data_IF_229439201136
#
_entry.id   IF_229439201136
#
_cell.length_a   1.000
_cell.length_b   1.000
_cell.length_c   1.000
_cell.angle_alpha   90.00
_cell.angle_beta   90.00
_cell.angle_gamma   90.00
#
_symmetry.space_group_name_H-M   'P 1'
#
loop_
_entity.id
_entity.type
_entity.pdbx_description
1 polymer ?
#
# COMPACT_ATOMS: atom_id res chain seq x y z
N UNK A 1 22.34 -6.85 46.52
CA UNK A 1 23.23 -8.23 45.19
C UNK A 1 22.44 -8.33 43.86
N UNK A 2 21.37 -7.33 43.93
CA UNK A 2 20.81 -7.74 42.45
C UNK A 2 21.28 -6.25 41.54
N UNK A 3 21.65 -4.81 42.65
CA UNK A 3 22.39 -3.89 41.68
C UNK A 3 23.79 -3.90 41.29
N UNK A 4 24.25 -4.54 41.03
CA UNK A 4 25.70 -5.26 40.58
C UNK A 4 25.47 -5.56 38.73
N UNK A 5 24.58 -6.39 38.50
CA UNK A 5 24.23 -6.60 37.14
C UNK A 5 23.47 -5.70 36.48
N UNK A 6 22.70 -4.32 36.48
CA UNK A 6 22.55 -3.38 36.18
C UNK A 6 23.53 -2.50 35.70
N UNK A 7 24.62 -2.58 36.60
CA UNK A 7 25.45 -1.54 36.71
C UNK A 7 26.62 -1.31 35.79
N UNK A 8 27.03 -2.57 35.18
CA UNK A 8 28.36 -2.66 34.10
C UNK A 8 27.76 -3.35 32.86
N UNK A 9 25.95 -3.30 32.55
CA UNK A 9 25.90 -3.85 31.62
C UNK A 9 25.91 -3.40 30.27
N UNK A 10 26.30 -2.03 30.43
CA UNK A 10 26.53 -1.38 29.19
C UNK A 10 28.40 -1.57 29.21
N UNK A 11 29.10 -1.62 30.41
CA UNK A 11 30.32 -2.08 29.88
C UNK A 11 30.83 -2.86 29.40
N UNK A 12 30.05 -4.22 29.82
CA UNK A 12 30.24 -5.32 28.54
C UNK A 12 30.04 -5.34 27.20
N UNK A 13 29.60 -4.89 26.55
CA UNK A 13 29.78 -4.18 25.37
C UNK A 13 30.91 -3.64 24.82
N UNK A 14 31.32 -3.27 25.47
CA UNK A 14 32.71 -2.16 25.34
C UNK A 14 34.26 -2.88 25.30
N UNK A 15 35.13 -2.11 24.69
CA UNK A 15 36.55 -2.26 24.91
C UNK A 15 37.11 -1.13 25.27
N UNK A 16 37.69 -1.71 26.64
CA UNK A 16 38.89 -1.04 27.08
C UNK A 16 39.71 -1.44 27.13
N UNK A 17 41.16 0.10 27.25
CA UNK A 17 42.37 -0.38 26.80
C UNK A 17 43.31 0.48 28.40
N UNK A 18 43.85 -0.10 29.33
CA UNK A 18 44.15 0.11 30.78
C UNK A 18 45.80 0.24 30.32
N UNK A 19 46.30 1.27 31.08
CA UNK A 19 47.67 1.89 30.64
C UNK A 19 48.58 2.35 31.72
N UNK A 20 49.01 1.30 32.46
CA UNK A 20 49.61 1.32 34.06
C UNK A 20 51.16 1.03 34.23
N UNK A 21 52.40 1.37 34.42
CA UNK A 21 53.60 0.59 34.45
C UNK A 21 53.77 0.38 35.81
N UNK A 22 53.07 0.64 36.86
CA UNK A 22 53.36 -0.22 38.03
C UNK A 22 52.57 -1.37 38.21
N UNK A 23 53.54 -2.50 37.92
CA UNK A 23 52.73 -4.31 38.19
C UNK A 23 52.04 -4.41 38.77
N UNK A 24 52.11 -4.11 40.16
CA UNK A 24 51.06 -4.21 41.35
C UNK A 24 49.82 -3.65 40.73
N UNK A 25 49.94 -2.55 40.47
CA UNK A 25 48.26 -1.39 40.55
C UNK A 25 48.44 -2.05 39.19
N UNK A 26 48.72 -2.52 37.80
CA UNK A 26 48.58 -2.82 36.64
C UNK A 26 47.84 -4.16 36.61
N UNK A 27 48.27 -5.28 37.61
CA UNK A 27 47.72 -6.93 37.82
C UNK A 27 46.43 -6.48 38.68
N UNK A 28 46.15 -5.61 39.56
CA UNK A 28 45.37 -5.78 40.70
C UNK A 28 43.44 -5.14 39.80
N UNK A 29 43.71 -3.48 39.07
CA UNK A 29 43.05 -3.23 38.10
C UNK A 29 42.61 -4.04 36.51
N UNK A 30 43.64 -4.78 36.26
CA UNK A 30 43.23 -6.38 35.16
C UNK A 30 42.33 -6.79 35.80
N UNK A 31 42.57 -7.89 37.10
CA UNK A 31 41.81 -8.28 37.61
C UNK A 31 40.47 -7.86 37.71
N UNK A 32 40.41 -6.32 38.33
CA UNK A 32 39.37 -6.26 38.10
C UNK A 32 37.91 -5.95 36.83
N UNK A 33 38.81 -5.63 36.15
CA UNK A 33 38.13 -4.91 34.89
C UNK A 33 38.02 -6.06 34.26
N UNK A 34 38.70 -7.25 34.26
CA UNK A 34 38.27 -7.96 33.08
C UNK A 34 36.88 -8.79 32.62
N UNK A 35 36.33 -9.39 33.92
CA UNK A 35 35.31 -9.75 33.82
C UNK A 35 33.64 -8.53 33.67
N UNK A 36 34.26 -7.50 33.34
CA UNK A 36 33.30 -6.24 33.34
C UNK A 36 33.02 -5.45 32.05
N UNK A 37 34.37 -6.37 31.10
CA UNK A 37 34.14 -5.34 29.35
C UNK A 37 34.39 -6.42 28.76
N UNK A 38 33.90 -5.71 27.40
CA UNK A 38 34.09 -7.00 26.26
C UNK A 38 35.64 -7.53 25.90
N UNK A 39 36.36 -6.51 25.90
CA UNK A 39 37.49 -6.92 25.84
C UNK A 39 38.55 -5.95 26.53
N UNK A 40 39.49 -6.60 26.85
CA UNK A 40 40.81 -5.49 27.95
C UNK A 40 41.80 -5.41 27.26
N UNK A 41 42.35 -5.11 27.13
CA UNK A 41 43.75 -4.45 26.52
C UNK A 41 44.62 -3.73 27.82
N UNK A 42 45.73 -4.41 28.01
CA UNK A 42 46.49 -3.70 28.97
C UNK A 42 47.95 -3.57 28.61
N UNK A 43 48.43 -2.55 28.35
CA UNK A 43 49.90 -2.11 28.71
C UNK A 43 50.64 -1.05 29.73
N UNK A 44 52.17 -1.40 29.16
CA UNK A 44 52.73 -0.88 30.67
C UNK A 44 53.25 0.29 30.70
N UNK A 45 53.22 1.11 29.15
CA UNK A 45 53.42 2.14 29.26
C UNK A 45 52.56 2.98 27.96
N UNK A 46 53.00 4.47 27.84
CA UNK A 46 52.08 5.13 27.06
C UNK A 46 52.76 4.95 25.25
N UNK A 47 53.69 4.42 24.91
CA UNK A 47 54.04 3.91 23.76
C UNK A 47 53.26 2.39 23.20
N UNK A 48 53.44 1.21 24.13
CA UNK A 48 52.67 0.10 24.49
C UNK A 48 50.79 0.03 23.95
N UNK A 49 50.49 1.91 25.16
CA UNK A 49 49.61 1.77 25.31
C UNK A 49 48.61 2.22 23.54
N UNK A 50 49.53 3.25 23.23
CA UNK A 50 49.48 3.88 21.74
C UNK A 50 49.27 3.01 20.60
N UNK A 51 50.13 1.73 20.53
CA UNK A 51 50.61 1.09 19.58
C UNK A 51 49.16 -0.27 19.77
N UNK A 52 48.47 -0.63 21.07
CA UNK A 52 47.15 -1.49 21.31
C UNK A 52 46.22 -0.66 21.02
N UNK A 53 46.09 0.83 20.55
CA UNK A 53 45.46 1.72 21.05
C UNK A 53 44.90 1.81 19.13
N UNK A 54 45.98 2.03 18.47
CA UNK A 54 46.03 1.27 16.60
C UNK A 54 45.21 0.15 16.33
N UNK A 55 46.13 -0.78 17.13
CA UNK A 55 45.49 -1.95 16.70
C UNK A 55 44.50 -2.61 16.37
N UNK A 56 43.63 -2.24 18.06
CA UNK A 56 42.40 -2.45 18.12
C UNK A 56 41.36 -1.58 18.35
N UNK A 57 41.72 -0.26 18.52
CA UNK A 57 40.86 0.84 18.38
C UNK A 57 39.50 0.72 19.71
N UNK A 58 39.87 0.72 21.01
CA UNK A 58 39.13 0.36 21.99
C UNK A 58 38.13 1.21 22.03
N UNK A 59 36.72 1.25 22.81
CA UNK A 59 35.90 2.10 22.99
C UNK A 59 35.85 2.99 24.48
N UNK A 60 36.98 2.64 24.62
CA UNK A 60 37.32 3.30 25.81
C UNK A 60 38.71 3.56 26.69
N UNK A 61 39.44 4.32 27.12
CA UNK A 61 40.89 4.28 27.64
C UNK A 61 40.91 4.85 29.44
N UNK A 62 41.59 4.17 30.00
CA UNK A 62 42.37 4.14 31.17
C UNK A 62 43.76 4.22 31.09
N UNK A 63 44.33 5.47 32.12
CA UNK A 63 46.07 5.87 31.78
C UNK A 63 46.26 6.26 32.87
N UNK A 64 47.42 5.71 33.57
CA UNK A 64 48.16 6.53 34.18
C UNK A 64 48.80 8.14 33.88
N UNK A 65 49.28 8.77 34.15
CA UNK A 65 50.03 10.04 33.24
C UNK A 65 51.48 10.29 33.27
N UNK A 66 52.28 9.54 34.52
CA UNK A 66 53.59 9.22 34.90
C UNK A 66 54.17 7.98 34.11
N UNK A 67 54.67 7.78 33.07
CA UNK A 67 55.18 6.25 32.74
C UNK A 67 56.47 6.26 32.20
N UNK A 68 56.93 5.26 32.57
CA UNK A 68 58.51 5.41 31.23
C UNK A 68 58.26 5.37 29.94
N UNK A 69 59.12 5.39 29.07
CA UNK A 69 59.08 5.61 27.47
C UNK A 69 58.43 6.42 27.27
N UNK A 70 57.07 6.36 27.41
CA UNK A 70 55.75 7.46 26.48
C UNK A 70 55.11 7.67 27.94
N UNK A 71 54.63 9.38 28.66
CA UNK A 71 53.96 9.59 29.45
C UNK A 71 52.52 9.52 29.07
N UNK A 72 51.67 9.10 29.19
CA UNK A 72 50.10 9.59 29.33
C UNK A 72 49.56 10.36 28.82
N UNK A 73 49.74 11.56 29.27
CA UNK A 73 49.61 12.95 28.37
C UNK A 73 50.07 12.71 27.01
N UNK A 74 51.10 12.36 26.77
CA UNK A 74 51.79 12.24 25.53
C UNK A 74 50.86 11.48 24.05
N UNK A 75 50.75 10.38 25.23
CA UNK A 75 50.00 8.86 24.31
C UNK A 75 48.53 9.67 24.04
N UNK A 76 47.79 10.37 24.92
CA UNK A 76 46.67 11.30 24.75
C UNK A 76 46.53 11.83 23.54
N UNK A 77 47.65 12.65 23.47
CA UNK A 77 47.69 13.76 22.59
C UNK A 77 47.57 12.65 20.75
N UNK A 78 48.52 11.82 21.06
CA UNK A 78 48.42 11.14 19.99
C UNK A 78 46.97 10.93 19.18
N UNK A 79 46.43 9.87 20.24
CA UNK A 79 45.17 9.07 20.14
C UNK A 79 43.92 10.17 19.76
N UNK A 80 44.16 11.21 20.61
CA UNK A 80 42.89 12.57 20.59
C UNK A 80 43.01 12.82 18.68
N UNK A 81 44.55 13.49 17.96
CA UNK A 81 44.72 13.28 16.66
C UNK A 81 43.58 12.63 15.63
N UNK A 82 43.89 11.06 16.16
CA UNK A 82 43.28 10.14 14.99
C UNK A 82 41.94 10.15 15.69
N UNK A 83 41.82 9.99 17.51
CA UNK A 83 39.96 10.16 17.36
C UNK A 83 39.73 10.83 18.84
N UNK A 84 39.09 12.67 18.03
CA UNK A 84 39.22 13.37 19.34
C UNK A 84 38.01 13.05 20.44
N UNK A 85 37.44 12.68 19.94
CA UNK A 85 35.76 12.18 20.81
C UNK A 85 36.04 11.09 21.92
N UNK A 86 37.10 9.74 21.99
CA UNK A 86 37.24 9.01 22.33
C UNK A 86 37.38 9.21 24.16
N UNK A 87 36.64 8.54 24.89
CA UNK A 87 36.10 8.77 26.14
C UNK A 87 37.53 8.61 26.88
N UNK A 88 38.32 9.46 27.77
CA UNK A 88 39.67 8.82 28.45
C UNK A 88 39.11 9.16 30.52
N UNK A 89 39.75 8.27 31.00
CA UNK A 89 40.14 8.62 32.50
C UNK A 89 41.40 8.46 32.63
N UNK A 90 41.80 9.34 33.08
CA UNK A 90 43.14 9.72 33.63
C UNK A 90 42.99 8.90 35.63
N UNK A 91 44.11 8.17 35.69
CA UNK A 91 44.70 8.07 37.13
C UNK A 91 45.77 8.55 37.24
N UNK A 92 45.96 9.41 38.29
CA UNK A 92 47.00 10.25 39.24
C UNK A 92 47.13 10.08 40.30
N UNK A 93 48.58 10.53 40.59
CA UNK A 93 49.37 10.86 42.06
C UNK A 93 48.47 12.40 42.66
N UNK A 94 48.25 12.53 43.65
CA UNK A 94 47.23 13.90 44.58
C UNK A 94 48.17 15.29 44.19
N UNK A 95 49.46 15.23 44.22
CA UNK A 95 50.56 16.04 43.73
C UNK A 95 50.68 16.56 42.47
N UNK A 96 50.31 16.15 42.02
CA UNK A 96 50.54 16.13 40.19
C UNK A 96 49.43 17.85 39.66
N UNK A 97 49.15 18.68 40.07
CA UNK A 97 48.82 19.76 39.58
C UNK A 97 48.83 19.96 38.12
N UNK A 98 50.13 20.27 37.49
CA UNK A 98 50.40 20.73 36.57
C UNK A 98 49.92 19.62 34.91
N UNK A 99 50.18 18.72 35.82
CA UNK A 99 49.86 17.50 34.85
C UNK A 99 47.97 17.30 34.90
N UNK A 100 47.59 18.12 35.76
CA UNK A 100 45.88 17.96 36.05
C UNK A 100 45.26 19.01 35.36
N UNK A 101 46.30 20.17 34.92
CA UNK A 101 45.86 21.37 34.08
C UNK A 101 45.99 21.15 32.58
N UNK A 102 47.24 20.18 32.36
CA UNK A 102 47.22 19.79 31.26
C UNK A 102 46.09 18.69 30.44
N UNK A 103 45.70 17.73 31.34
CA UNK A 103 44.55 16.70 31.22
C UNK A 103 43.50 17.47 30.27
N UNK A 104 43.25 18.87 31.41
CA UNK A 104 42.14 19.09 30.85
C UNK A 104 42.39 20.48 29.93
N UNK A 105 43.13 20.18 29.26
CA UNK A 105 43.26 21.37 27.86
C UNK A 105 43.04 19.95 27.13
N UNK A 106 43.50 19.01 27.27
CA UNK A 106 43.38 17.65 26.46
C UNK A 106 41.92 16.91 25.99
N UNK A 107 41.01 17.93 27.17
CA UNK A 107 39.77 17.39 26.89
C UNK A 107 39.00 15.83 27.53
N UNK A 108 39.93 15.25 27.92
CA UNK A 108 39.98 13.92 29.46
C UNK A 108 37.95 13.90 29.85
N UNK A 109 37.31 13.02 29.84
CA UNK A 109 36.16 13.09 30.13
C UNK A 109 36.31 12.82 31.51
N UNK A 110 37.44 11.95 32.50
CA UNK A 110 37.30 12.13 33.74
C UNK A 110 38.70 11.59 34.44
N UNK A 111 39.56 12.57 35.72
CA UNK A 111 40.09 11.79 36.21
C UNK A 111 39.75 10.83 37.51
N UNK A 112 40.60 10.48 38.06
CA UNK A 112 40.33 9.92 39.48
C UNK A 112 42.15 9.85 40.08
N UNK A 113 41.95 9.85 41.42
CA UNK A 113 43.24 10.09 42.73
C UNK A 113 43.46 8.74 42.91
N UNK A 114 45.13 8.53 42.44
CA UNK A 114 45.44 7.05 43.46
C UNK A 114 45.58 7.84 45.19
N UNK A 115 45.06 6.87 46.17
CA UNK A 115 44.68 5.74 46.08
C UNK A 115 43.61 5.40 45.35
N UNK A 116 43.52 4.43 44.12
CA UNK A 116 42.44 4.05 43.37
C UNK A 116 40.88 3.95 44.31
N UNK A 117 39.74 4.43 44.09
CA UNK A 117 38.67 3.97 44.63
C UNK A 117 38.02 3.51 43.83
N UNK A 118 37.95 1.86 43.94
CA UNK A 118 37.21 0.96 42.93
C UNK A 118 35.70 1.64 42.85
N UNK A 119 35.09 1.94 44.00
CA UNK A 119 33.96 2.53 43.70
C UNK A 119 33.15 3.80 42.91
N UNK A 120 34.25 4.22 42.50
CA UNK A 120 34.42 5.79 42.25
C UNK A 120 34.48 5.48 40.73
N UNK A 121 35.83 4.57 40.62
CA UNK A 121 35.60 4.20 39.06
C UNK A 121 34.76 3.33 38.39
N UNK A 122 34.12 2.76 39.07
CA UNK A 122 33.19 1.62 38.66
C UNK A 122 31.81 2.88 38.46
N UNK A 123 31.21 3.71 38.80
CA UNK A 123 30.78 4.51 38.53
C UNK A 123 30.91 5.32 37.66
N UNK A 124 32.12 6.25 37.23
CA UNK A 124 32.65 7.05 36.36
C UNK A 124 32.72 6.41 34.81
N UNK A 125 32.98 4.77 35.14
CA UNK A 125 33.03 3.05 34.12
C UNK A 125 31.94 3.43 33.60
N UNK A 126 30.70 3.09 34.23
CA UNK A 126 28.97 2.88 34.21
C UNK A 126 28.62 4.26 33.56
N UNK A 127 28.89 4.72 33.70
CA UNK A 127 28.08 6.66 33.29
C UNK A 127 28.96 6.77 32.23
N UNK A 128 30.19 6.77 31.58
CA UNK A 128 30.63 6.78 30.02
C UNK A 128 30.34 5.68 29.13
N UNK A 129 30.08 4.46 29.53
CA UNK A 129 29.70 3.37 28.60
C UNK A 129 28.53 3.56 28.38
N UNK A 130 27.11 4.04 29.46
CA UNK A 130 25.55 4.20 29.35
C UNK A 130 25.85 5.80 28.02
N UNK A 131 26.54 6.67 28.09
CA UNK A 131 26.64 7.99 27.34
C UNK A 131 27.21 7.06 25.66
N UNK A 132 28.29 6.68 25.72
CA UNK A 132 28.37 5.46 24.44
C UNK A 132 27.91 4.70 23.61
N UNK A 133 26.53 3.71 24.88
CA UNK A 133 25.49 2.75 24.61
C UNK A 133 24.69 3.77 23.53
N UNK A 134 24.13 4.91 24.50
CA UNK A 134 23.13 5.83 23.99
C UNK A 134 23.72 6.70 22.56
N UNK A 135 24.72 7.24 22.44
CA UNK A 135 24.82 7.69 21.12
C UNK A 135 24.95 6.28 20.17
N UNK A 136 25.74 5.39 20.71
CA UNK A 136 25.09 4.36 19.61
C UNK A 136 23.97 3.85 19.28
N UNK A 137 23.02 3.44 20.37
CA UNK A 137 21.49 3.12 19.92
C UNK A 137 21.01 4.49 19.06
N UNK A 138 21.17 5.82 19.64
CA UNK A 138 20.59 6.97 18.48
C UNK A 138 21.35 7.08 17.13
N UNK A 139 22.56 6.57 16.86
CA UNK A 139 22.98 6.48 15.51
C UNK A 139 22.65 5.36 14.86
N UNK A 140 22.34 4.47 14.96
CA UNK A 140 21.79 3.30 15.04
C UNK A 140 19.97 3.41 14.17
N UNK A 141 18.96 4.12 15.19
CA UNK A 141 17.74 4.64 14.67
C UNK A 141 17.89 5.75 14.14
N UNK A 142 18.94 6.38 13.77
CA UNK A 142 19.06 7.50 12.86
C UNK A 142 19.56 6.88 11.43
N UNK A 143 20.15 6.37 11.25
CA UNK A 143 20.69 5.82 10.16
C UNK A 143 19.26 4.12 9.39
N UNK A 144 18.24 3.67 10.88
CA UNK A 144 17.54 2.94 10.26
C UNK A 144 16.27 3.86 9.58
N UNK A 145 15.55 5.06 10.38
CA UNK A 145 14.80 6.37 9.41
C UNK A 145 15.64 6.64 8.46
N UNK A 146 16.71 6.99 8.45
CA UNK A 146 16.88 7.45 6.88
C UNK A 146 17.22 6.83 5.54
N UNK A 147 17.45 5.29 6.59
CA UNK A 147 16.59 4.14 5.07
C UNK A 147 15.43 4.21 4.46
N UNK A 148 14.52 3.97 5.71
CA UNK A 148 13.32 4.31 5.73
C UNK A 148 12.78 5.77 4.61
N UNK A 149 13.34 6.61 5.00
CA UNK A 149 13.21 7.71 4.55
C UNK A 149 13.23 7.26 3.25
N UNK A 150 14.46 7.31 2.48
CA UNK A 150 15.02 6.95 1.17
C UNK A 150 14.16 5.86 0.58
N UNK A 151 13.89 4.81 1.19
CA UNK A 151 12.86 4.04 0.64
C UNK A 151 11.41 4.41 -0.06
N UNK A 152 11.05 5.45 1.10
CA UNK A 152 9.71 6.19 0.92
C UNK A 152 9.51 7.16 -0.41
N UNK A 153 10.68 8.14 0.02
CA UNK A 153 10.99 8.69 -1.07
C UNK A 153 11.47 8.72 -2.45
N UNK A 154 11.85 7.17 -2.67
CA UNK A 154 11.90 6.83 -4.30
C UNK A 154 10.32 6.52 -5.09
N UNK A 155 9.30 6.03 -4.05
CA UNK A 155 8.26 5.41 -4.41
C UNK A 155 7.02 6.43 -4.15
N UNK A 156 6.85 7.04 -3.36
CA UNK A 156 6.16 7.69 -3.00
C UNK A 156 6.36 9.33 -3.34
N UNK A 157 4.95 10.39 -3.93
CA UNK A 157 4.63 11.57 -4.20
C UNK A 157 4.76 12.45 -2.59
N UNK A 158 5.66 13.03 -2.54
CA UNK A 158 6.23 13.92 -1.21
C UNK A 158 6.20 15.02 -1.54
N UNK A 159 5.15 15.75 -0.47
CA UNK A 159 5.57 17.26 -0.50
C UNK A 159 5.79 17.44 1.24
N UNK A 160 6.02 18.66 1.86
CA UNK A 160 6.22 19.34 2.96
C UNK A 160 5.16 20.96 2.91
N UNK A 161 5.08 21.18 3.12
CA UNK A 161 4.94 22.70 3.27
C UNK A 161 4.62 23.54 4.90
N UNK A 162 4.65 24.27 5.34
CA UNK A 162 4.58 25.57 6.25
C UNK A 162 3.24 25.22 6.94
N UNK A 163 3.55 25.85 7.72
CA UNK A 163 1.62 26.27 8.70
C UNK A 163 0.60 26.81 7.51
N UNK A 164 1.32 27.53 6.90
CA UNK A 164 0.46 28.63 5.83
C UNK A 164 -0.06 27.81 4.37
N UNK A 165 0.57 26.45 4.49
CA UNK A 165 0.12 25.65 3.29
C UNK A 165 1.37 26.12 1.66
N UNK A 166 2.24 26.88 2.71
CA UNK A 166 3.76 26.81 1.33
C UNK A 166 4.67 25.88 1.53
N UNK A 167 5.00 25.47 0.02
CA UNK A 167 5.94 24.04 -0.48
C UNK A 167 6.98 24.43 0.00
N UNK A 168 7.53 23.40 0.80
CA UNK A 168 9.13 23.86 1.75
C UNK A 168 10.04 22.68 1.29
N UNK A 169 9.40 21.64 1.18
CA UNK A 169 9.97 20.07 0.47
C UNK A 169 8.81 19.70 -0.74
N UNK A 170 9.85 18.85 -1.74
CA UNK A 170 9.18 17.99 -2.58
C UNK A 170 10.35 17.13 -2.82
N UNK A 171 9.89 15.57 -2.87
CA UNK A 171 10.72 14.74 -3.62
C UNK A 171 10.92 14.95 -5.19
N UNK A 172 11.66 13.82 -5.98
CA UNK A 172 11.82 13.39 -7.48
C UNK A 172 10.19 13.15 -8.21
N UNK A 173 10.30 12.13 -7.53
CA UNK A 173 8.94 11.85 -7.83
C UNK A 173 7.55 12.89 -7.78
N UNK A 174 7.41 13.76 -7.72
CA UNK A 174 6.65 14.57 -7.25
C UNK A 174 7.36 15.58 -8.35
N UNK A 175 8.23 15.92 -8.48
CA UNK A 175 8.38 16.93 -9.86
C UNK A 175 8.35 16.27 -10.96
N UNK A 176 8.26 14.57 -10.89
CA UNK A 176 8.07 13.87 -12.18
C UNK A 176 6.45 14.11 -12.55
N UNK A 177 6.26 13.88 -11.60
CA UNK A 177 4.41 13.77 -11.82
C UNK A 177 3.96 15.06 -12.46
N UNK A 178 3.82 16.37 -11.45
CA UNK A 178 3.54 17.31 -11.52
C UNK A 178 4.17 18.32 -13.17
N UNK A 179 5.15 17.93 -13.19
CA UNK A 179 5.98 18.45 -14.39
C UNK A 179 6.54 19.99 -13.67
N UNK A 180 6.44 20.29 -12.43
CA UNK A 180 7.21 21.51 -12.35
C UNK A 180 8.42 20.83 -11.68
N UNK A 181 9.82 22.11 -11.61
CA UNK A 181 10.66 21.78 -10.94
C UNK A 181 10.52 22.52 -9.99
N UNK A 182 11.88 21.56 -8.79
CA UNK A 182 11.29 21.92 -6.87
C UNK A 182 11.65 23.36 -7.24
N UNK A 183 12.63 24.45 -8.20
CA UNK A 183 12.82 25.71 -7.66
C UNK A 183 11.54 26.68 -8.33
N UNK A 184 10.49 25.79 -8.76
CA UNK A 184 9.56 26.64 -9.02
C UNK A 184 8.29 26.46 -8.29
N UNK A 185 8.67 25.60 -7.93
CA UNK A 185 7.66 24.94 -6.34
C UNK A 185 7.44 25.42 -4.86
N UNK A 186 8.91 25.77 -4.63
CA UNK A 186 9.63 25.82 -3.61
C UNK A 186 9.05 28.01 -2.97
N UNK A 187 8.43 27.56 -1.88
CA UNK A 187 8.13 28.57 -1.48
C UNK A 187 6.72 29.61 -2.21
N UNK A 188 5.91 28.63 -2.79
CA UNK A 188 4.61 28.75 -3.58
C UNK A 188 3.47 28.10 -3.00
N UNK A 189 2.32 28.50 -2.94
CA UNK A 189 1.05 27.36 -2.16
C UNK A 189 0.63 26.28 -2.96
N UNK A 190 0.75 25.33 -2.15
CA UNK A 190 0.49 23.89 -2.73
C UNK A 190 -0.68 23.84 -3.58
N UNK A 191 -1.29 24.62 -3.51
CA UNK A 191 -2.86 25.09 -4.59
C UNK A 191 -2.27 25.24 -5.99
N UNK A 192 -0.95 25.29 -6.00
CA UNK A 192 -0.98 25.71 -7.16
C UNK A 192 -0.86 24.57 -8.87
N UNK A 193 -0.67 23.44 -8.12
CA UNK A 193 -1.00 22.14 -8.71
C UNK A 193 -2.44 21.69 -8.43
N UNK A 194 -3.55 22.67 -7.86
CA UNK A 194 -4.89 21.61 -7.43
C UNK A 194 -5.40 21.98 -8.92
N UNK A 195 -6.31 21.34 -9.26
CA UNK A 195 -7.44 21.12 -10.56
C UNK A 195 -8.70 21.94 -10.04
N UNK A 196 -8.64 23.44 -11.17
CA UNK A 196 -9.91 23.89 -10.38
C UNK A 196 -11.19 23.13 -10.61
N UNK A 197 -11.63 22.47 -10.92
CA UNK A 197 -12.68 21.59 -10.73
C UNK A 197 -12.77 21.33 -9.67
N UNK A 198 -11.73 21.11 -8.71
CA UNK A 198 -12.17 20.46 -7.54
C UNK A 198 -13.25 21.01 -6.51
N UNK A 199 -13.69 19.84 -5.76
CA UNK A 199 -15.00 20.66 -4.36
C UNK A 199 -14.63 21.17 -3.63
N UNK A 200 -14.31 22.06 -3.43
CA UNK A 200 -13.53 23.58 -2.28
C UNK A 200 -13.86 22.51 -1.01
N UNK A 201 -15.21 22.40 -0.52
CA UNK A 201 -15.46 21.56 0.52
C UNK A 201 -13.95 20.28 1.13
N UNK A 202 -13.99 19.49 0.09
CA UNK A 202 -12.89 18.97 0.09
C UNK A 202 -11.65 19.17 1.14
N UNK A 203 -11.45 20.63 0.70
CA UNK A 203 -9.73 21.74 1.19
C UNK A 203 -10.77 22.16 2.84
N UNK A 204 -11.99 22.42 3.10
CA UNK A 204 -12.58 22.38 4.15
C UNK A 204 -12.61 21.83 5.49
N UNK A 205 -13.09 20.41 5.02
CA UNK A 205 -13.20 18.94 5.64
C UNK A 205 -11.16 18.89 5.93
N UNK A 206 -10.34 18.86 5.18
CA UNK A 206 -9.48 18.47 5.27
C UNK A 206 -8.51 19.51 6.00
N UNK A 207 -8.32 20.60 6.24
CA UNK A 207 -8.07 21.67 6.90
C UNK A 207 -8.45 22.04 8.31
N UNK A 208 -9.91 21.63 8.70
CA UNK A 208 -10.54 21.13 10.07
C UNK A 208 -9.78 20.14 10.23
N UNK A 209 -9.20 18.92 9.91
CA UNK A 209 -8.83 17.71 10.13
C UNK A 209 -7.86 17.90 10.97
N UNK A 210 -6.33 18.21 9.85
CA UNK A 210 -5.16 18.89 10.06
C UNK A 210 -4.88 19.97 10.90
N UNK A 211 -5.64 20.56 11.46
CA UNK A 211 -4.96 21.76 11.90
C UNK A 211 -5.72 22.21 13.15
N UNK A 212 -7.05 21.88 13.01
CA UNK A 212 -7.85 21.92 14.62
C UNK A 212 -7.87 20.67 15.01
N UNK A 213 -8.21 19.37 14.45
CA UNK A 213 -8.01 18.20 15.25
C UNK A 213 -6.78 17.84 15.37
N UNK A 214 -5.73 18.42 14.79
CA UNK A 214 -4.09 17.35 14.52
C UNK A 214 -4.16 16.45 14.64
N UNK A 215 -4.69 15.70 13.27
CA UNK A 215 -5.09 14.07 12.60
C UNK A 215 -4.58 14.40 11.23
N UNK A 216 -4.59 13.31 11.27
CA UNK A 216 -4.31 12.99 9.40
C UNK A 216 -5.37 12.96 8.72
N UNK A 217 -5.53 13.69 7.60
CA UNK A 217 -6.25 13.11 6.25
C UNK A 217 -6.11 12.69 5.43
N UNK A 218 -7.25 11.95 4.18
CA UNK A 218 -7.01 11.52 3.66
C UNK A 218 -7.91 11.30 2.78
N UNK A 219 -7.64 11.05 1.41
CA UNK A 219 -8.59 11.31 0.16
C UNK A 219 -8.23 11.21 -1.12
N UNK A 220 -8.77 11.48 -2.38
CA UNK A 220 -8.40 11.35 -3.70
C UNK A 220 -8.06 12.71 -4.08
N UNK A 221 -7.23 13.13 -4.26
CA UNK A 221 -7.49 14.32 -5.13
C UNK A 221 -7.29 14.62 -7.05
N UNK A 222 -7.90 15.56 -7.69
CA UNK A 222 -7.62 15.56 -8.89
C UNK A 222 -6.79 16.78 -9.05
N UNK A 223 -5.44 16.41 -9.46
CA UNK A 223 -4.50 17.55 -9.56
C UNK A 223 -3.79 17.86 -11.34
N UNK A 224 -3.45 19.13 -11.30
CA UNK A 224 -3.11 19.17 -12.66
C UNK A 224 -1.49 19.89 -12.81
N UNK A 225 -0.82 19.10 -14.11
CA UNK A 225 0.80 19.51 -14.26
C UNK A 225 0.65 20.74 -14.57
N UNK A 226 2.44 21.10 -14.69
CA UNK A 226 2.55 22.25 -15.57
C UNK A 226 1.89 22.53 -17.12
N UNK A 227 1.78 21.35 -17.56
CA UNK A 227 1.67 21.55 -19.00
C UNK A 227 -0.36 21.11 -19.00
N UNK A 228 -1.10 21.35 -18.23
CA UNK A 228 -2.28 21.18 -18.22
C UNK A 228 -2.84 19.87 -18.29
N UNK A 229 -2.38 18.89 -18.01
CA UNK A 229 -2.75 17.43 -17.85
C UNK A 229 -3.32 17.03 -16.57
N UNK A 230 -4.38 16.21 -16.99
CA UNK A 230 -4.89 16.13 -15.33
C UNK A 230 -3.74 14.34 -14.84
N UNK A 231 -3.75 14.91 -13.16
CA UNK A 231 -3.31 13.31 -12.57
C UNK A 231 -3.84 13.13 -11.40
N UNK A 232 -4.41 12.20 -10.79
CA UNK A 232 -4.94 11.75 -9.73
C UNK A 232 -3.83 11.03 -8.79
N UNK A 233 -4.14 11.55 -7.75
CA UNK A 233 -3.67 10.88 -6.41
C UNK A 233 -4.06 10.43 -5.20
N UNK A 234 -3.84 9.27 -4.55
CA UNK A 234 -4.69 8.82 -3.15
C UNK A 234 -3.76 9.29 -2.30
N UNK A 235 -3.66 10.35 -1.57
CA UNK A 235 -3.26 11.38 -0.60
C UNK A 235 -3.89 11.06 0.45
N UNK A 236 -2.55 10.78 1.47
CA UNK A 236 -2.48 11.13 3.22
C UNK A 236 -1.64 12.83 3.86
N UNK A 237 -2.29 13.57 4.21
CA UNK A 237 -1.77 14.70 4.66
C UNK A 237 -1.68 15.03 6.46
N UNK A 238 -0.52 14.57 6.96
CA UNK A 238 -0.47 14.73 8.41
C UNK A 238 -0.02 15.71 8.79
N UNK A 239 -0.43 16.59 10.32
CA UNK A 239 0.67 17.61 10.80
C UNK A 239 1.91 16.86 11.63
N UNK A 240 2.86 17.24 11.68
CA UNK A 240 4.09 17.37 11.80
C UNK A 240 3.66 18.51 13.45
N UNK A 241 4.74 17.80 14.52
CA UNK A 241 4.24 18.23 15.86
C UNK A 241 5.30 18.86 16.50
N UNK A 242 5.87 19.70 17.63
CA UNK A 242 7.01 20.07 18.30
C UNK A 242 6.66 19.39 19.10
N UNK A 243 7.58 18.99 20.43
CA UNK A 243 7.26 18.58 21.67
C UNK A 243 6.31 19.40 22.62
N UNK A 244 5.50 20.15 22.54
CA UNK A 244 4.75 21.13 22.90
C UNK A 244 3.44 20.97 22.14
N UNK A 245 3.49 20.14 21.63
CA UNK A 245 2.05 19.69 20.49
C UNK A 245 1.90 21.34 19.49
N UNK A 246 2.66 21.92 19.14
CA UNK A 246 2.15 22.67 18.17
C UNK A 246 2.45 22.50 17.11
N UNK A 247 1.48 22.96 15.68
CA UNK A 247 2.11 22.44 14.53
C UNK A 247 3.36 22.92 13.41
N UNK A 248 4.30 22.46 13.13
CA UNK A 248 5.51 22.89 12.75
C UNK A 248 5.65 22.74 11.06
N UNK A 249 4.65 22.23 10.85
CA UNK A 249 4.86 21.43 9.00
C UNK A 249 3.47 20.40 9.05
N UNK A 250 3.26 20.50 7.73
CA UNK A 250 2.59 19.34 7.18
C UNK A 250 3.40 18.56 6.08
N UNK A 251 3.13 17.65 6.30
CA UNK A 251 3.29 15.84 5.21
C UNK A 251 2.66 15.54 4.39
N UNK A 252 2.68 15.60 3.23
CA UNK A 252 1.48 14.37 2.28
C UNK A 252 2.60 13.69 1.73
N UNK A 253 2.17 12.64 1.50
CA UNK A 253 2.19 11.23 1.40
C UNK A 253 1.54 10.90 0.04
N UNK A 254 1.87 11.21 -1.00
CA UNK A 254 0.52 10.45 -2.67
C UNK A 254 1.15 9.22 -3.22
N UNK A 255 -0.21 8.34 -3.74
CA UNK A 255 0.28 7.63 -4.82
C UNK A 255 0.06 8.43 -5.87
N UNK A 256 0.34 7.94 -7.18
CA UNK A 256 -0.20 7.96 -8.35
C UNK A 256 -1.40 7.05 -8.81
N UNK A 257 -2.65 7.55 -8.97
CA UNK A 257 -3.98 6.16 -9.34
C UNK A 257 -4.29 7.00 -11.37
N UNK A 258 -3.65 7.62 -11.71
CA UNK A 258 -4.21 8.59 -12.77
C UNK A 258 -4.32 6.79 -14.04
N UNK A 259 -3.84 5.91 -13.88
CA UNK A 259 -4.23 5.05 -14.65
C UNK A 259 -5.49 4.00 -14.14
N UNK A 260 -5.49 3.82 -13.06
CA UNK A 260 -6.58 3.44 -12.30
C UNK A 260 -8.01 4.08 -12.05
N UNK A 261 -8.25 5.50 -12.30
CA UNK A 261 -9.10 6.29 -12.46
C UNK A 261 -9.51 6.22 -13.69
N UNK A 262 -8.41 6.25 -15.15
CA UNK A 262 -8.40 6.32 -16.22
C UNK A 262 -9.58 5.40 -16.79
N UNK A 263 -8.78 3.74 -16.18
CA UNK A 263 -9.30 2.68 -16.90
C UNK A 263 -10.39 2.37 -15.96
N UNK A 264 -10.71 3.10 -14.92
CA UNK A 264 -12.29 3.14 -14.11
C UNK A 264 -13.13 3.56 -15.07
N UNK A 265 -13.06 4.92 -15.52
CA UNK A 265 -14.23 5.76 -16.08
C UNK A 265 -13.94 4.96 -17.74
N UNK A 266 -12.97 4.54 -18.45
CA UNK A 266 -12.95 3.85 -19.74
C UNK A 266 -14.14 2.58 -19.50
N UNK A 267 -14.22 1.94 -18.44
CA UNK A 267 -14.71 0.89 -18.37
C UNK A 267 -16.28 1.21 -18.22
N UNK A 268 -16.62 2.44 -17.41
CA UNK A 268 -17.95 2.55 -17.21
C UNK A 268 -18.50 3.19 -18.16
N UNK A 269 -18.05 3.77 -19.17
CA UNK A 269 -18.12 4.51 -20.47
C UNK A 269 -19.18 3.43 -21.06
N UNK A 270 -18.16 2.29 -21.18
CA UNK A 270 -18.17 0.87 -22.00
C UNK A 270 -19.41 0.36 -21.57
N UNK A 271 -19.73 0.26 -20.50
CA UNK A 271 -20.89 -0.46 -19.51
C UNK A 271 -22.03 0.61 -19.89
N UNK A 272 -22.24 1.95 -19.88
CA UNK A 272 -23.11 2.35 -20.39
C UNK A 272 -23.86 2.09 -21.80
N UNK A 273 -22.64 2.71 -22.87
CA UNK A 273 -23.03 2.13 -24.08
C UNK A 273 -23.49 1.30 -24.24
N UNK A 274 -23.49 -0.11 -23.49
CA UNK A 274 -23.42 -1.59 -23.94
C UNK A 274 -24.65 -1.89 -23.40
N UNK A 275 -24.94 -1.36 -22.58
CA UNK A 275 -26.96 -1.17 -21.45
C UNK A 275 -27.36 -0.01 -22.55
N UNK A 276 -26.85 0.86 -22.99
CA UNK A 276 -28.21 1.69 -23.96
C UNK A 276 -28.13 0.51 -24.56
N UNK A 277 -27.29 0.16 -25.77
CA UNK A 277 -27.58 -0.82 -27.06
C UNK A 277 -28.16 -2.08 -26.85
N UNK A 278 -28.34 -2.35 -25.71
CA UNK A 278 -29.27 -3.83 -25.15
C UNK A 278 -30.83 -3.40 -24.99
N UNK A 279 -30.80 -2.14 -24.60
CA UNK A 279 -32.03 -1.92 -24.46
C UNK A 279 -33.07 -1.34 -25.82
N UNK A 280 -31.85 -0.89 -26.72
CA UNK A 280 -32.40 -0.71 -27.70
C UNK A 280 -32.88 -1.72 -29.01
N UNK A 281 -31.87 -2.60 -28.29
CA UNK A 281 -32.07 -4.44 -29.32
C UNK A 281 -33.28 -4.51 -28.69
N UNK A 282 -33.98 -4.49 -27.09
CA UNK A 282 -34.80 -5.43 -26.65
C UNK A 282 -36.29 -4.77 -27.00
N UNK A 283 -35.82 -3.23 -27.21
CA UNK A 283 -37.09 -2.14 -28.06
C UNK A 283 -37.47 -2.68 -29.85
N UNK A 284 -36.73 -3.07 -30.12
CA UNK A 284 -37.04 -3.50 -31.11
C UNK A 284 -37.41 -4.58 -31.50
N UNK A 285 -37.12 -5.76 -30.74
CA UNK A 285 -37.20 -6.83 -30.84
C UNK A 285 -38.60 -7.23 -30.63
N UNK A 286 -39.29 -6.32 -29.37
CA UNK A 286 -40.25 -6.48 -29.04
C UNK A 286 -41.43 -5.91 -29.98
N UNK A 287 -40.80 -4.61 -30.86
CA UNK A 287 -41.29 -4.00 -31.63
C UNK A 287 -41.71 -4.94 -32.96
N UNK A 288 -40.72 -5.67 -32.87
CA UNK A 288 -40.74 -6.90 -34.24
C UNK A 288 -42.22 -8.14 -33.57
N UNK A 289 -42.29 -8.55 -32.41
CA UNK A 289 -42.99 -9.36 -31.90
C UNK A 289 -44.05 -8.86 -31.51
N UNK A 290 -44.55 -7.68 -31.52
CA UNK A 290 -46.08 -7.14 -31.61
C UNK A 290 -46.50 -7.17 -33.00
N UNK A 291 -45.80 -6.80 -34.25
CA UNK A 291 -46.23 -6.56 -35.51
C UNK A 291 -46.52 -8.01 -35.90
N UNK A 292 -45.78 -9.31 -35.50
CA UNK A 292 -45.70 -10.50 -35.83
C UNK A 292 -47.08 -11.08 -35.86
N UNK A 293 -47.11 -10.48 -33.82
CA UNK A 293 -48.71 -10.98 -33.28
C UNK A 293 -49.82 -10.51 -34.00
N UNK A 294 -49.71 -9.19 -34.31
CA UNK A 294 -50.84 -8.39 -34.42
C UNK A 294 -51.72 -9.07 -36.52
N UNK A 295 -50.37 -9.17 -37.00
CA UNK A 295 -50.37 -9.67 -38.56
C UNK A 295 -50.56 -11.41 -38.42
N UNK A 296 -50.00 -12.28 -37.98
CA UNK A 296 -50.21 -13.79 -37.61
C UNK A 296 -50.97 -13.97 -36.77
N UNK A 297 -51.09 -15.45 -37.23
CA UNK A 297 -51.94 -16.48 -36.41
C UNK A 297 -50.85 -17.21 -36.16
N UNK A 298 -50.36 -17.39 -34.33
CA UNK A 298 -49.31 -17.59 -33.49
C UNK A 298 -49.67 -19.08 -32.75
N UNK A 299 -49.38 -20.39 -32.84
CA UNK A 299 -49.42 -20.99 -31.58
C UNK A 299 -47.82 -21.55 -31.65
N UNK A 300 -47.83 -21.39 -30.30
CA UNK A 300 -46.28 -22.13 -29.69
C UNK A 300 -46.31 -23.96 -29.37
N UNK A 301 -45.71 -24.92 -28.95
CA UNK A 301 -46.13 -25.87 -28.98
C UNK A 301 -44.32 -26.33 -27.83
N UNK A 302 -44.25 -27.02 -26.94
CA UNK A 302 -43.46 -27.49 -26.43
C UNK A 302 -42.84 -28.64 -26.60
N UNK A 303 -41.97 -29.32 -26.29
CA UNK A 303 -41.15 -30.61 -27.26
C UNK A 303 -42.34 -31.66 -26.77
N UNK A 304 -43.00 -31.60 -25.97
CA UNK A 304 -44.21 -32.75 -25.53
C UNK A 304 -45.02 -32.86 -26.51
N UNK A 305 -45.22 -31.67 -27.50
CA UNK A 305 -46.33 -30.89 -27.92
C UNK A 305 -47.79 -30.59 -27.77
N UNK A 306 -47.64 -29.79 -26.20
CA UNK A 306 -48.46 -29.66 -26.04
C UNK A 306 -48.77 -27.99 -25.97
N UNK A 307 -49.75 -27.46 -26.34
CA UNK A 307 -49.69 -25.88 -26.53
C UNK A 307 -49.80 -25.44 -25.28
N UNK A 308 -48.48 -23.89 -25.85
CA UNK A 308 -48.18 -23.79 -24.44
C UNK A 308 -48.42 -22.05 -24.27
N UNK A 309 -48.97 -21.39 -25.86
CA UNK A 309 -49.35 -20.41 -26.07
C UNK A 309 -50.07 -20.28 -27.59
N UNK A 310 -51.00 -19.32 -28.08
CA UNK A 310 -51.50 -18.65 -28.57
C UNK A 310 -51.28 -17.28 -28.45
N UNK A 311 -51.36 -16.66 -29.93
CA UNK A 311 -51.66 -15.26 -29.83
C UNK A 311 -53.35 -14.68 -29.85
N UNK A 312 -53.73 -13.37 -29.69
CA UNK A 312 -55.09 -12.85 -29.25
C UNK A 312 -55.94 -13.61 -31.45
N UNK A 313 -55.20 -13.20 -32.31
CA UNK A 313 -55.28 -13.80 -33.64
C UNK A 313 -56.25 -15.26 -33.63
N UNK A 314 -55.05 -15.77 -32.83
CA UNK A 314 -55.28 -17.31 -32.95
C UNK A 314 -57.15 -17.67 -32.08
N UNK A 315 -57.07 -16.91 -30.94
CA UNK A 315 -58.02 -17.28 -30.31
C UNK A 315 -59.57 -16.43 -31.22
N UNK A 316 -59.07 -15.55 -32.04
CA UNK A 316 -60.45 -14.51 -32.79
C UNK A 316 -60.94 -15.75 -33.78
N UNK A 317 -59.88 -16.47 -34.15
CA UNK A 317 -60.10 -17.01 -35.31
C UNK A 317 -61.03 -18.77 -35.44
N UNK A 318 -60.36 -19.50 -34.26
CA UNK A 318 -60.31 -20.42 -33.88
C UNK A 318 -61.43 -20.94 -32.89
N UNK A 319 -61.93 -19.60 -32.50
CA UNK A 319 -63.32 -19.71 -31.17
C UNK A 319 -62.64 -20.03 -30.28
N UNK A 320 -61.61 -20.59 -29.68
CA UNK A 320 -60.85 -21.53 -28.42
C UNK A 320 -60.76 -20.22 -27.80
N UNK A 321 -61.17 -20.31 -25.67
CA UNK A 321 -60.39 -19.37 -25.27
C UNK A 321 -59.28 -19.76 -24.64
N UNK A 322 -58.62 -18.96 -24.24
CA UNK A 322 -57.29 -19.80 -23.13
C UNK A 322 -57.47 -20.85 -22.44
N UNK A 323 -57.92 -21.14 -21.39
CA UNK A 323 -58.47 -21.64 -21.06
C UNK A 323 -58.73 -23.69 -21.59
N UNK A 324 -59.48 -22.91 -22.59
CA UNK A 324 -59.84 -24.43 -23.20
C UNK A 324 -58.08 -25.15 -24.55
N UNK A 325 -57.68 -24.67 -24.92
CA UNK A 325 -56.16 -24.76 -25.52
C UNK A 325 -54.84 -25.02 -24.64
N UNK A 326 -54.49 -23.88 -23.91
CA UNK A 326 -53.12 -24.32 -23.12
C UNK A 326 -53.65 -25.40 -22.21
N UNK A 327 -52.04 -26.24 -22.52
CA UNK A 327 -51.91 -27.58 -22.23
C UNK A 327 -52.26 -28.81 -22.64
N UNK A 328 -53.32 -28.47 -24.10
CA UNK A 328 -53.85 -29.70 -24.57
C UNK A 328 -52.89 -30.17 -25.86
N UNK A 329 -53.10 -30.82 -26.03
CA UNK A 329 -51.82 -32.11 -26.94
C UNK A 329 -52.23 -31.01 -28.79
N UNK A 330 -51.33 -30.85 -28.84
CA UNK A 330 -51.52 -30.29 -30.37
C UNK A 330 -52.22 -30.92 -31.65
N UNK A 331 -52.43 -32.25 -31.87
CA UNK A 331 -53.35 -33.21 -32.02
C UNK A 331 -54.63 -32.79 -31.71
N UNK A 332 -55.58 -31.93 -30.59
CA UNK A 332 -56.57 -31.58 -30.28
C UNK A 332 -57.44 -30.87 -31.80
N UNK A 333 -56.55 -30.22 -32.06
CA UNK A 333 -56.51 -29.01 -33.14
C UNK A 333 -56.40 -29.67 -34.66
N UNK A 334 -56.18 -30.99 -34.55
CA UNK A 334 -56.35 -31.45 -36.44
C UNK A 334 -57.67 -31.88 -36.47
N UNK A 335 -57.88 -31.30 -37.98
CA UNK A 335 -58.47 -32.16 -39.00
C UNK A 335 -57.86 -33.29 -39.79
N UNK A 336 -57.77 -34.35 -40.12
CA UNK A 336 -57.34 -35.14 -41.10
C UNK A 336 -57.54 -35.16 -42.56
N UNK A 337 -56.62 -34.63 -43.16
CA UNK A 337 -57.07 -33.65 -44.26
C UNK A 337 -55.24 -34.09 -44.94
N UNK A 338 -54.26 -34.53 -44.42
CA UNK A 338 -53.15 -34.69 -44.80
C UNK A 338 -52.69 -36.12 -45.33
N UNK A 339 -52.15 -36.40 -46.33
CA UNK A 339 -51.63 -37.82 -47.05
C UNK A 339 -51.29 -38.14 -45.44
N UNK A 340 -50.68 -39.89 -45.67
CA UNK A 340 -49.95 -40.51 -44.83
C UNK A 340 -48.39 -40.23 -44.94
N UNK A 341 -47.71 -39.68 -45.85
CA UNK A 341 -46.59 -39.00 -46.54
C UNK A 341 -46.56 -37.68 -45.86
N UNK A 342 -47.42 -36.87 -46.41
CA UNK A 342 -47.60 -35.22 -45.60
C UNK A 342 -47.32 -35.37 -43.85
N UNK A 343 -47.96 -36.31 -43.42
CA UNK A 343 -47.55 -36.74 -42.02
C UNK A 343 -46.40 -36.88 -41.84
N UNK A 344 -45.48 -38.12 -41.98
CA UNK A 344 -44.41 -38.39 -41.85
C UNK A 344 -43.62 -36.84 -42.28
N UNK A 345 -43.90 -36.06 -43.22
CA UNK A 345 -42.89 -35.45 -43.26
C UNK A 345 -42.40 -34.59 -42.73
N UNK A 346 -44.19 -33.73 -41.66
CA UNK A 346 -44.21 -32.87 -41.26
C UNK A 346 -43.64 -33.29 -39.87
N UNK A 347 -43.76 -34.58 -39.37
CA UNK A 347 -43.55 -35.57 -38.00
C UNK A 347 -41.53 -35.98 -37.67
N UNK A 348 -41.17 -36.05 -39.25
CA UNK A 348 -39.32 -35.92 -39.27
C UNK A 348 -39.03 -34.50 -39.40
N UNK A 349 -39.81 -33.42 -39.60
CA UNK A 349 -39.08 -31.90 -39.77
C UNK A 349 -39.11 -31.86 -38.18
N UNK A 350 -39.92 -32.22 -37.02
CA UNK A 350 -39.95 -31.86 -36.16
C UNK A 350 -39.11 -32.46 -35.37
N UNK A 351 -38.61 -33.74 -35.70
CA UNK A 351 -37.48 -34.46 -35.25
C UNK A 351 -36.23 -34.25 -35.33
N UNK A 352 -36.33 -33.58 -36.78
CA UNK A 352 -34.59 -33.35 -37.07
C UNK A 352 -34.42 -31.84 -37.01
N UNK A 353 -35.34 -31.23 -36.57
CA UNK A 353 -35.39 -29.44 -36.26
C UNK A 353 -35.66 -29.20 -37.27
N UNK A 354 -35.83 -29.05 -38.47
CA UNK A 354 -36.09 -28.37 -39.53
C UNK A 354 -37.57 -27.22 -39.84
N UNK A 355 -37.24 -26.31 -40.49
CA UNK A 355 -38.43 -25.81 -40.82
C UNK A 355 -39.64 -26.26 -41.46
N UNK A 356 -40.73 -26.56 -41.07
CA UNK A 356 -41.65 -27.04 -41.82
C UNK A 356 -43.05 -26.11 -42.86
N UNK A 357 -43.10 -26.33 -43.53
CA UNK A 357 -44.07 -25.60 -44.42
C UNK A 357 -44.86 -26.29 -45.16
N UNK A 358 -46.45 -26.27 -44.68
CA UNK A 358 -47.35 -26.90 -45.67
C UNK A 358 -48.88 -26.20 -45.34
N UNK A 359 -49.71 -27.40 -45.65
CA UNK A 359 -51.40 -26.30 -45.57
C UNK A 359 -52.16 -27.63 -44.60
N UNK A 360 -52.31 -26.73 -43.28
CA UNK A 360 -53.38 -27.70 -42.78
C UNK A 360 -55.11 -27.14 -42.39
N UNK A 361 -55.78 -27.99 -42.24
CA UNK A 361 -56.82 -27.84 -41.48
C UNK A 361 -57.39 -28.43 -40.46
N UNK A 362 -57.24 -27.44 -39.49
CA UNK A 362 -57.96 -27.19 -38.13
C UNK A 362 -59.50 -27.16 -37.60
N UNK A 363 -60.09 -27.67 -36.67
CA UNK A 363 -61.62 -27.37 -36.16
C UNK A 363 -61.23 -26.29 -35.06
N UNK A 364 -62.47 -25.31 -35.37
CA UNK A 364 -62.82 -24.46 -34.52
C UNK A 364 -63.43 -25.08 -33.43
N UNK A 365 -63.94 -23.90 -32.49
CA UNK A 365 -64.37 -24.86 -31.18
C UNK A 365 -66.00 -25.17 -31.69
N UNK A 366 -66.67 -24.32 -32.42
CA UNK A 366 -67.80 -24.70 -33.16
C UNK A 366 -68.25 -25.59 -34.34
N UNK A 367 -67.14 -26.60 -34.16
CA UNK A 367 -66.87 -27.73 -35.14
C UNK A 367 -66.83 -27.84 -36.84
N UNK A 368 -66.64 -25.61 -37.01
CA UNK A 368 -66.29 -25.38 -38.69
C UNK A 368 -65.13 -25.86 -38.44
N UNK A 369 -64.48 -26.49 -39.68
CA UNK A 369 -63.21 -26.53 -40.26
C UNK A 369 -62.27 -25.43 -40.85
N UNK A 370 -61.39 -24.39 -40.57
CA UNK A 370 -60.59 -23.63 -40.87
C UNK A 370 -59.20 -24.05 -41.42
N UNK A 371 -58.82 -23.75 -42.69
CA UNK A 371 -57.55 -23.38 -43.72
C UNK A 371 -56.49 -22.93 -43.57
N UNK A 372 -55.18 -23.33 -43.16
CA UNK A 372 -54.44 -22.01 -43.62
C UNK A 372 -52.93 -22.99 -43.84
N UNK A 373 -52.13 -21.72 -44.47
CA UNK A 373 -50.70 -22.02 -44.46
C UNK A 373 -50.23 -22.19 -43.31
N UNK A 374 -49.00 -22.86 -42.69
CA UNK A 374 -48.49 -22.88 -41.88
C UNK A 374 -46.90 -23.47 -42.02
N UNK A 375 -46.13 -22.28 -41.02
CA UNK A 375 -44.81 -22.16 -40.87
C UNK A 375 -44.09 -22.99 -39.97
N UNK A 376 -43.58 -24.00 -39.49
CA UNK A 376 -43.27 -24.64 -38.08
C UNK A 376 -42.05 -24.32 -38.01
N UNK A 377 -41.03 -23.96 -36.72
CA UNK A 377 -40.15 -22.74 -36.64
C UNK A 377 -39.98 -24.04 -35.52
N UNK A 378 -38.55 -24.62 -35.19
CA UNK A 378 -37.97 -24.77 -34.12
C UNK A 378 -37.35 -23.70 -33.27
N UNK A 379 -37.58 -23.17 -32.25
CA UNK A 379 -37.25 -22.52 -31.17
C UNK A 379 -35.58 -23.09 -30.43
N UNK A 380 -34.93 -22.87 -30.85
CA UNK A 380 -33.49 -23.34 -29.70
C UNK A 380 -33.11 -22.38 -28.99
N UNK A 381 -32.60 -22.63 -27.46
CA UNK A 381 -31.56 -22.24 -27.02
C UNK A 381 -30.00 -21.95 -27.11
N UNK A 382 -29.41 -21.21 -26.11
CA UNK A 382 -28.12 -20.45 -26.39
C UNK A 382 -26.86 -21.95 -26.50
N UNK A 383 -27.44 -23.32 -26.56
CA UNK A 383 -26.70 -24.33 -26.76
C UNK A 383 -27.38 -25.21 -28.23
N UNK A 384 -27.80 -24.74 -28.95
CA UNK A 384 -28.20 -24.96 -30.02
C UNK A 384 -29.87 -26.33 -29.89
N UNK A 385 -29.85 -26.55 -28.69
CA UNK A 385 -30.83 -27.49 -28.17
C UNK A 385 -32.24 -26.78 -28.79
N UNK A 386 -33.26 -27.61 -29.63
CA UNK A 386 -34.48 -27.22 -29.55
C UNK A 386 -35.33 -27.04 -28.56
N UNK A 387 -36.13 -26.30 -27.48
CA UNK A 387 -36.83 -26.05 -26.92
C UNK A 387 -38.52 -26.11 -26.49
N UNK A 388 -38.60 -25.40 -28.01
CA UNK A 388 -39.92 -25.31 -28.95
C UNK A 388 -40.27 -25.52 -30.09
N UNK A 389 -41.44 -25.46 -30.34
CA UNK A 389 -41.47 -24.64 -31.78
C UNK A 389 -42.99 -24.01 -31.48
N UNK A 390 -42.30 -23.01 -33.06
CA UNK A 390 -43.42 -21.75 -33.56
C UNK A 390 -44.06 -22.09 -34.30
N UNK A 391 -45.11 -22.30 -34.60
CA UNK A 391 -46.04 -22.25 -35.57
C UNK A 391 -46.84 -21.44 -36.27
N UNK A 392 -46.57 -20.24 -37.15
CA UNK A 392 -47.23 -19.04 -37.72
C UNK A 392 -48.07 -19.43 -39.21
N UNK A 393 -48.92 -18.84 -39.24
CA UNK A 393 -50.16 -19.01 -39.99
C UNK A 393 -51.01 -17.53 -40.53
#
# INVERSE_FOLDING_TARGET
MNDDKDFFRYLKKLSLLYVEDDENTREELEYFLQNKVKNLYVAKNGQEGFDLFEKHQPDLIITDIQMPVMTGTKMIKLIKQINSTIPIVIITAFNDTDYLFEAIKLNVTNYLTKPLNLFALSEVLANIAKNINLENENKEIYNSLKQYKDIVDERSIISKTDINGIITYINEPFEKISGYKKEELLGKPHSIITHPAINKNIFKKMWKKINIEKKSWQGRLKNITKQGNEYFVDIIIKPILDLDGNIIEYISLSNDITDLETTKEYFKAQTQKSAFNLTESIRIVNAYKEAINESNIILRINLDRKIIYANDAFFKVSGYKKEDLIGKPYSFLKHYNLSEEEQAVKINSIFTGTIWKGKISNFKKNGEVFHCDVTMYPLKNNNEEIVEYMCIR
#
